data_IF_278342733234
#
_entry.id   IF_278342733234
#
_cell.length_a   1.000
_cell.length_b   1.000
_cell.length_c   1.000
_cell.angle_alpha   90.00
_cell.angle_beta   90.00
_cell.angle_gamma   90.00
#
_symmetry.space_group_name_H-M   'P 1'
#
loop_
_entity.id
_entity.type
_entity.pdbx_description
1 polymer ?
#
# COMPACT_ATOMS: atom_id res chain seq x y z
N UNK A 1 -3.56 -17.34 9.75
CA UNK A 1 -4.66 -17.30 9.84
C UNK A 1 -4.88 -19.33 9.55
N UNK A 2 -5.71 -19.72 10.53
CA UNK A 2 -6.23 -20.90 10.61
C UNK A 2 -7.58 -20.92 9.71
N UNK A 3 -7.97 -21.80 8.95
CA UNK A 3 -9.56 -22.44 8.21
C UNK A 3 -9.46 -23.62 7.95
N UNK A 4 -10.61 -23.77 8.51
CA UNK A 4 -10.88 -25.41 8.57
C UNK A 4 -11.65 -26.01 9.20
N UNK A 5 -12.66 -26.95 9.06
CA UNK A 5 -13.93 -27.71 9.62
C UNK A 5 -13.84 -28.05 10.79
N UNK A 6 -14.14 -27.35 11.67
CA UNK A 6 -14.45 -27.33 13.20
C UNK A 6 -13.40 -25.86 13.86
N UNK A 7 -12.69 -24.93 12.95
CA UNK A 7 -11.76 -24.10 13.81
C UNK A 7 -13.14 -22.72 13.53
N UNK A 8 -12.78 -22.17 14.81
CA UNK A 8 -13.79 -20.96 14.86
C UNK A 8 -13.15 -19.77 13.80
N UNK A 9 -13.92 -18.86 13.32
CA UNK A 9 -13.81 -17.45 12.64
C UNK A 9 -12.65 -16.91 13.16
N UNK A 10 -11.19 -16.41 12.63
CA UNK A 10 -10.50 -15.53 13.06
C UNK A 10 -9.57 -16.18 14.65
N UNK A 11 -9.61 -17.74 13.87
CA UNK A 11 -8.36 -18.24 14.74
C UNK A 11 -6.88 -18.08 13.78
N UNK A 12 -5.78 -17.56 14.66
CA UNK A 12 -4.37 -17.35 14.37
C UNK A 12 -3.77 -17.77 14.80
N UNK A 13 -2.15 -18.37 14.47
CA UNK A 13 -1.56 -19.15 14.57
C UNK A 13 -0.44 -17.97 15.47
N UNK A 14 0.12 -18.12 17.46
CA UNK A 14 0.19 -17.68 18.05
C UNK A 14 1.81 -18.39 17.54
N UNK A 15 2.64 -19.30 17.86
CA UNK A 15 3.73 -19.62 17.17
C UNK A 15 4.10 -21.01 16.79
N UNK A 16 4.87 -21.26 16.52
CA UNK A 16 5.35 -22.10 15.54
C UNK A 16 6.41 -23.44 16.44
N UNK A 17 5.98 -24.30 17.04
CA UNK A 17 6.60 -24.93 18.21
C UNK A 17 7.67 -25.79 17.40
N UNK A 18 7.09 -26.69 16.27
CA UNK A 18 8.14 -27.41 15.55
C UNK A 18 7.58 -27.80 13.96
N UNK A 19 8.16 -28.37 13.50
CA UNK A 19 7.76 -28.59 11.90
C UNK A 19 6.42 -29.42 11.77
N UNK A 20 5.80 -29.83 13.07
CA UNK A 20 4.52 -30.33 12.88
C UNK A 20 3.48 -30.07 13.27
N UNK A 21 4.23 -28.94 14.60
CA UNK A 21 3.13 -28.40 15.93
C UNK A 21 3.03 -26.49 15.46
N UNK A 22 1.98 -26.18 15.71
CA UNK A 22 1.73 -25.19 16.17
C UNK A 22 0.66 -24.45 17.20
N UNK A 23 0.60 -23.91 17.86
CA UNK A 23 0.07 -23.04 18.49
C UNK A 23 -1.31 -21.94 18.29
N UNK A 24 -2.62 -22.29 18.22
CA UNK A 24 -3.92 -21.21 17.69
C UNK A 24 -4.13 -20.69 18.87
N UNK A 25 -4.79 -19.49 18.57
CA UNK A 25 -5.27 -18.52 19.39
C UNK A 25 -6.90 -18.94 19.89
N UNK A 26 -7.41 -20.09 19.39
CA UNK A 26 -8.84 -20.63 19.94
C UNK A 26 -8.36 -22.05 19.31
N UNK A 27 -8.88 -23.06 20.38
CA UNK A 27 -9.01 -24.22 19.96
C UNK A 27 -10.68 -24.95 19.32
N UNK A 28 -10.69 -25.34 18.37
CA UNK A 28 -11.58 -26.26 17.67
C UNK A 28 -13.17 -26.55 18.44
N UNK A 29 -14.04 -26.50 18.21
CA UNK A 29 -14.97 -26.46 18.37
C UNK A 29 -15.87 -27.86 18.06
N UNK A 30 -15.51 -28.59 17.12
CA UNK A 30 -15.68 -29.79 16.50
C UNK A 30 -14.78 -31.01 16.42
N UNK A 31 -14.86 -32.01 16.92
CA UNK A 31 -14.47 -33.13 16.81
C UNK A 31 -14.68 -33.83 15.20
N UNK A 32 -12.95 -33.33 14.34
CA UNK A 32 -13.06 -33.79 13.04
C UNK A 32 -12.22 -34.52 12.54
N UNK A 33 -12.24 -35.52 12.29
CA UNK A 33 -11.15 -36.94 11.78
C UNK A 33 -11.31 -36.16 10.13
N UNK A 34 -9.90 -36.34 9.75
CA UNK A 34 -9.19 -36.54 8.37
C UNK A 34 -9.84 -35.06 7.46
N UNK A 35 -9.79 -33.95 8.72
CA UNK A 35 -10.22 -32.64 7.87
C UNK A 35 -9.10 -32.12 7.53
N UNK A 36 -9.20 -31.52 6.50
CA UNK A 36 -8.21 -30.48 6.10
C UNK A 36 -8.16 -29.12 6.51
N UNK A 37 -7.12 -28.80 6.74
CA UNK A 37 -7.22 -27.66 7.19
C UNK A 37 -5.91 -26.39 6.61
N UNK A 38 -6.17 -25.09 6.34
CA UNK A 38 -5.58 -23.82 5.14
C UNK A 38 -4.83 -22.97 6.80
N UNK A 39 -3.92 -22.68 6.31
CA UNK A 39 -2.88 -21.61 6.75
C UNK A 39 -2.69 -20.40 6.06
N UNK A 40 -3.45 -19.44 6.49
CA UNK A 40 -3.20 -18.37 5.25
C UNK A 40 -2.48 -17.06 5.71
N UNK A 41 -1.80 -16.36 5.39
CA UNK A 41 -1.28 -14.92 5.72
C UNK A 41 -1.83 -14.50 5.55
N UNK A 42 -2.53 -13.69 6.20
CA UNK A 42 -3.05 -11.91 6.77
C UNK A 42 -2.35 -10.72 7.33
N UNK A 43 -1.48 -10.66 7.98
CA UNK A 43 -0.66 -10.31 8.04
C UNK A 43 0.76 -9.94 7.57
N UNK A 44 0.82 -8.99 6.91
CA UNK A 44 2.40 -8.22 6.29
C UNK A 44 3.15 -8.05 6.64
N UNK A 45 4.56 -7.57 6.77
CA UNK A 45 5.30 -6.69 7.32
C UNK A 45 5.38 -5.57 6.38
N UNK A 46 5.43 -4.03 6.57
CA UNK A 46 5.65 -3.31 6.00
C UNK A 46 6.48 -2.78 5.33
N UNK A 47 7.29 -2.26 4.62
CA UNK A 47 8.69 -2.43 4.23
C UNK A 47 9.22 -1.33 5.23
N UNK A 48 10.65 -1.72 5.27
CA UNK A 48 11.43 -1.07 6.55
C UNK A 48 11.64 0.62 6.36
N UNK A 49 11.39 1.37 5.21
CA UNK A 49 11.46 2.39 4.81
C UNK A 49 10.09 3.47 4.66
N UNK A 50 8.68 2.29 5.11
CA UNK A 50 7.41 2.94 5.07
C UNK A 50 7.30 4.01 5.64
N UNK A 51 6.79 5.65 5.58
CA UNK A 51 6.17 6.52 6.14
C UNK A 51 4.77 6.58 6.14
N UNK A 52 3.92 6.50 4.87
CA UNK A 52 2.63 6.72 4.74
C UNK A 52 1.95 5.96 3.48
N UNK A 53 0.57 5.56 3.57
CA UNK A 53 0.14 4.80 2.60
C UNK A 53 -0.27 5.43 1.81
N UNK A 54 -0.43 5.60 0.32
CA UNK A 54 -0.68 6.46 -1.09
C UNK A 54 -2.47 6.03 -0.98
N UNK A 55 -3.34 7.11 -0.50
CA UNK A 55 -4.86 6.66 -0.81
C UNK A 55 -5.16 5.58 -1.86
N UNK A 56 -6.22 4.68 -1.78
CA UNK A 56 -6.89 4.49 -3.02
C UNK A 56 -5.86 3.39 -4.17
N UNK A 57 -4.44 3.39 -3.93
CA UNK A 57 -3.34 2.30 -4.54
C UNK A 57 -3.32 1.07 -4.20
N UNK A 58 -4.85 0.40 -3.23
CA UNK A 58 -4.87 -0.80 -2.92
C UNK A 58 -5.55 -1.55 -3.53
N UNK A 59 -5.13 -2.60 -4.42
CA UNK A 59 -5.66 -3.29 -5.14
C UNK A 59 -5.32 -5.19 -5.40
N UNK A 60 -6.12 -5.96 -5.47
CA UNK A 60 -6.30 -7.18 -5.78
C UNK A 60 -5.36 -6.94 -7.56
N UNK A 61 -4.74 -7.08 -7.80
CA UNK A 61 -4.09 -7.08 -9.12
C UNK A 61 -4.60 -8.43 -10.04
N UNK A 62 -4.67 -9.60 -9.49
CA UNK A 62 -5.54 -10.88 -10.07
C UNK A 62 -6.64 -10.85 -10.22
N UNK A 63 -7.69 -9.96 -9.29
CA UNK A 63 -8.92 -9.99 -9.53
C UNK A 63 -8.99 -8.78 -10.20
N UNK A 64 -8.57 -7.75 -10.23
CA UNK A 64 -8.40 -6.57 -10.82
C UNK A 64 -9.51 -5.82 -9.89
N UNK A 65 -9.84 -5.86 -8.45
CA UNK A 65 -10.17 -5.25 -7.69
C UNK A 65 -9.95 -4.04 -6.58
N UNK A 66 -10.23 -2.87 -6.27
CA UNK A 66 -9.69 -2.18 -5.21
C UNK A 66 -10.01 -2.49 -3.92
N UNK A 67 -9.11 -3.06 -3.10
CA UNK A 67 -9.78 -2.99 -1.85
C UNK A 67 -10.12 -2.34 -1.15
N UNK A 68 -11.09 -2.66 -0.15
CA UNK A 68 -12.13 -1.56 0.45
C UNK A 68 -10.92 -1.23 1.78
N UNK A 69 -11.38 0.03 2.49
CA UNK A 69 -10.18 0.49 3.80
C UNK A 69 -9.76 1.60 3.65
N UNK A 70 -9.07 2.22 4.57
CA UNK A 70 -8.59 1.51 5.50
C UNK A 70 -9.98 1.25 6.70
N UNK A 71 -10.51 -0.03 7.09
CA UNK A 71 -11.17 -0.18 8.36
C UNK A 71 -10.78 0.34 9.73
N UNK A 72 -11.61 1.05 10.34
CA UNK A 72 -11.25 1.30 11.83
C UNK A 72 -11.28 -0.06 12.31
N UNK A 73 -10.94 0.44 13.93
CA UNK A 73 -10.53 -0.90 14.97
C UNK A 73 -12.11 -1.59 15.60
N UNK A 74 -13.02 -0.71 15.16
CA UNK A 74 -14.81 -1.04 15.32
C UNK A 74 -15.38 -2.19 14.68
N UNK A 75 -15.12 -1.70 13.21
CA UNK A 75 -15.41 -2.29 12.19
C UNK A 75 -14.28 -3.49 12.35
N UNK A 76 -13.25 -3.49 12.23
CA UNK A 76 -12.31 -4.73 12.04
C UNK A 76 -12.90 -5.94 13.23
N UNK A 77 -13.66 -5.30 14.53
CA UNK A 77 -13.69 -6.11 15.38
C UNK A 77 -15.10 -7.15 14.52
N UNK A 78 -15.98 -6.35 14.35
CA UNK A 78 -17.01 -6.71 13.78
C UNK A 78 -17.28 -7.49 12.72
N UNK A 79 -15.89 -7.25 11.72
CA UNK A 79 -15.45 -8.06 10.77
C UNK A 79 -15.10 -9.87 11.10
N UNK A 80 -14.15 -9.75 12.33
CA UNK A 80 -13.50 -10.92 12.83
C UNK A 80 -14.97 -11.90 13.62
N UNK A 81 -15.61 -11.21 14.25
CA UNK A 81 -16.53 -11.60 15.01
C UNK A 81 -18.03 -12.09 14.56
N UNK A 82 -18.37 -10.96 13.20
CA UNK A 82 -19.66 -11.82 12.16
C UNK A 82 -19.18 -12.80 11.27
N UNK A 83 -20.52 -13.67 11.96
CA UNK A 83 -20.68 -14.63 11.19
C UNK A 83 -21.30 -14.34 9.63
N UNK A 84 -21.49 -13.50 9.39
CA UNK A 84 -21.81 -13.31 7.94
C UNK A 84 -21.68 -11.91 7.30
N UNK A 85 -20.40 -11.50 8.15
CA UNK A 85 -19.44 -10.22 7.82
C UNK A 85 -18.84 -10.13 6.47
N UNK A 86 -18.12 -11.22 5.70
CA UNK A 86 -17.45 -11.17 4.52
C UNK A 86 -17.77 -11.07 3.41
N UNK A 87 -17.94 -9.99 2.89
CA UNK A 87 -17.92 -9.77 1.14
C UNK A 87 -17.00 -10.44 0.12
N UNK A 88 -17.06 -10.59 -1.07
CA UNK A 88 -15.84 -11.64 -1.92
C UNK A 88 -14.87 -10.48 -2.38
N UNK A 89 -14.89 -9.03 -1.80
CA UNK A 89 -14.17 -7.60 -1.87
C UNK A 89 -13.18 -8.03 -0.61
N UNK A 90 -11.77 -7.63 -0.64
CA UNK A 90 -10.76 -7.59 0.09
C UNK A 90 -10.83 -6.53 1.18
N UNK A 91 -10.88 -6.89 2.15
CA UNK A 91 -10.64 -4.82 3.14
C UNK A 91 -9.20 -5.42 3.38
N UNK A 92 -8.96 -3.98 3.94
CA UNK A 92 -7.68 -4.01 5.23
C UNK A 92 -7.65 -2.25 5.95
N UNK A 93 -6.46 -3.14 6.56
CA UNK A 93 -6.24 -2.24 7.40
C UNK A 93 -5.07 -1.89 7.54
N UNK A 94 -4.16 -0.83 8.19
CA UNK A 94 -2.80 -0.83 9.37
C UNK A 94 -2.76 -0.70 10.72
N UNK A 95 -2.14 -2.11 10.88
CA UNK A 95 -1.93 -2.61 12.19
C UNK A 95 -0.48 -2.42 12.81
N UNK A 96 -0.53 -1.20 13.63
CA UNK A 96 1.12 -1.05 13.89
C UNK A 96 2.01 -0.80 12.53
N UNK A 97 2.91 -2.04 12.14
CA UNK A 97 3.92 -2.05 11.40
C UNK A 97 3.13 -3.05 10.75
N UNK A 98 2.71 -3.45 10.62
CA UNK A 98 1.78 -4.66 9.17
C UNK A 98 0.63 -3.78 8.87
N UNK A 99 0.54 -4.19 7.17
CA UNK A 99 -0.33 -4.59 6.67
C UNK A 99 -1.24 -5.56 6.76
N UNK A 100 -2.85 -5.42 6.92
CA UNK A 100 -3.33 -6.33 7.23
C UNK A 100 -4.65 -6.76 6.58
N UNK A 101 -5.03 -7.59 6.01
CA UNK A 101 -6.13 -8.25 5.39
C UNK A 101 -7.07 -9.04 5.59
N UNK A 102 -8.46 -8.42 5.19
CA UNK A 102 -9.33 -9.71 5.71
C UNK A 102 -10.53 -10.01 4.25
N UNK A 103 -10.66 -10.87 3.65
CA UNK A 103 -10.63 -12.51 4.15
C UNK A 103 -8.76 -12.68 4.10
N UNK A 104 -8.41 -14.07 4.70
CA UNK A 104 -7.87 -14.45 4.24
C UNK A 104 -7.40 -15.36 2.65
N UNK A 105 -6.46 -15.15 2.06
CA UNK A 105 -6.45 -16.00 0.37
C UNK A 105 -6.21 -17.21 0.53
N UNK A 106 -7.02 -18.31 -0.57
CA UNK A 106 -6.70 -19.49 -0.81
C UNK A 106 -5.57 -19.34 -1.67
N UNK A 107 -6.05 -18.95 -2.72
CA UNK A 107 -4.95 -18.72 -3.37
C UNK A 107 -4.30 -17.89 -3.58
N UNK A 108 -2.95 -18.14 -4.46
CA UNK A 108 -1.56 -17.39 -4.48
C UNK A 108 -2.17 -15.87 -4.86
N UNK A 109 -2.95 -14.83 -4.77
CA UNK A 109 -3.14 -13.33 -5.21
C UNK A 109 -2.31 -12.73 -5.23
N UNK A 110 -1.75 -11.78 -5.76
CA UNK A 110 -1.12 -10.44 -6.12
C UNK A 110 -1.59 -9.43 -5.56
N UNK A 111 -1.45 -8.81 -4.38
CA UNK A 111 -2.00 -8.08 -3.73
C UNK A 111 -0.82 -6.97 -3.58
N UNK A 112 -1.18 -5.32 -4.16
CA UNK A 112 -0.56 -4.03 -4.58
C UNK A 112 -0.85 -3.26 -3.78
N UNK A 113 0.18 -2.45 -3.22
CA UNK A 113 -0.02 -0.99 -3.31
C UNK A 113 0.97 -0.22 -3.11
N UNK A 114 0.70 1.25 -3.20
CA UNK A 114 2.12 2.27 -2.83
C UNK A 114 2.18 2.62 -1.72
N UNK A 115 3.49 3.51 -1.42
CA UNK A 115 3.43 3.94 -0.13
C UNK A 115 4.39 4.81 -0.08
N UNK A 116 4.70 6.26 0.37
CA UNK A 116 5.50 7.28 0.35
C UNK A 116 6.69 6.87 1.25
N UNK A 117 7.93 6.46 0.98
CA UNK A 117 9.50 6.26 1.87
C UNK A 117 9.93 7.40 2.91
N UNK A 118 10.65 7.20 3.76
CA UNK A 118 11.02 7.33 4.55
C UNK A 118 12.41 8.05 4.29
N UNK A 119 13.07 7.16 3.08
CA UNK A 119 14.39 7.46 2.42
C UNK A 119 14.05 8.48 2.14
N UNK A 120 14.92 9.93 1.76
CA UNK A 120 15.32 10.85 0.86
C UNK A 120 16.50 11.19 0.36
N UNK A 121 17.80 10.22 1.22
CA UNK A 121 18.74 10.16 0.59
C UNK A 121 19.21 9.01 -0.50
N UNK A 122 20.71 9.37 -0.91
CA UNK A 122 20.84 7.80 -1.67
C UNK A 122 22.12 7.48 -1.63
N UNK A 123 22.88 6.32 -1.16
CA UNK A 123 23.83 6.16 -1.16
C UNK A 123 24.76 6.12 -2.87
N UNK A 124 25.95 6.32 -2.53
CA UNK A 124 26.94 5.94 -3.87
C UNK A 124 26.42 4.76 -4.64
N UNK A 125 26.05 3.88 -3.99
CA UNK A 125 25.87 2.45 -4.69
C UNK A 125 24.34 2.73 -5.44
N UNK A 126 23.15 3.91 -4.61
CA UNK A 126 22.15 4.07 -5.02
C UNK A 126 20.65 3.12 -3.90
N UNK A 127 21.83 2.70 -2.79
CA UNK A 127 20.65 2.46 -1.45
C UNK A 127 19.85 3.56 -1.10
N UNK A 128 18.66 3.49 -0.79
CA UNK A 128 17.83 4.51 0.37
C UNK A 128 18.46 4.81 0.93
N UNK A 129 18.72 5.54 1.87
CA UNK A 129 18.69 6.42 3.13
C UNK A 129 17.82 7.47 3.74
N UNK A 130 17.22 7.36 5.02
CA UNK A 130 16.87 8.14 5.81
C UNK A 130 17.73 9.74 6.21
N UNK A 131 18.97 9.33 5.46
CA UNK A 131 20.35 10.65 6.47
C UNK A 131 21.68 10.23 5.66
N UNK A 132 21.96 11.61 5.42
CA UNK A 132 23.95 11.46 4.34
C UNK A 132 24.38 10.78 6.05
N UNK A 133 25.48 10.31 5.55
CA UNK A 133 25.85 9.06 6.32
C UNK A 133 27.46 9.48 6.12
N UNK A 134 27.48 9.29 4.24
CA UNK A 134 29.03 9.68 4.04
C UNK A 134 28.76 10.74 2.70
N UNK A 135 29.99 11.26 2.46
CA UNK A 135 29.96 12.50 1.43
C UNK A 135 29.86 12.52 0.16
N UNK A 136 30.03 11.24 -0.68
CA UNK A 136 29.16 10.84 -1.89
C UNK A 136 27.93 10.30 -1.60
N UNK A 137 26.82 10.32 -0.67
CA UNK A 137 25.63 10.01 -0.80
C UNK A 137 25.20 11.45 -1.63
N UNK A 138 24.09 10.79 -2.67
CA UNK A 138 23.27 12.04 -3.14
C UNK A 138 22.19 12.12 -2.81
N UNK A 139 20.82 13.46 -2.93
CA UNK A 139 19.70 13.65 -2.76
C UNK A 139 18.96 13.05 -3.97
N UNK A 140 17.18 12.80 -3.19
CA UNK A 140 16.39 12.85 -4.33
C UNK A 140 15.57 14.03 -5.06
N UNK A 141 16.17 15.42 -3.74
CA UNK A 141 15.54 16.59 -3.93
C UNK A 141 16.44 17.11 -5.09
N UNK A 142 16.25 17.86 -6.18
CA UNK A 142 16.64 18.82 -6.79
C UNK A 142 18.03 19.45 -5.94
N UNK A 143 19.25 19.53 -6.07
CA UNK A 143 20.45 20.15 -5.41
C UNK A 143 19.72 21.72 -5.16
N UNK A 144 19.79 22.48 -6.55
CA UNK A 144 19.04 23.80 -5.59
C UNK A 144 17.95 24.57 -4.98
N UNK A 145 17.14 23.55 -4.54
CA UNK A 145 15.67 23.21 -3.54
C UNK A 145 16.78 23.23 -2.02
N UNK A 146 17.45 22.20 -2.30
CA UNK A 146 17.84 22.14 -1.15
C UNK A 146 19.50 23.05 -0.66
N UNK A 147 20.03 23.30 -1.20
CA UNK A 147 21.04 24.39 -1.41
C UNK A 147 20.62 26.10 -0.80
N UNK A 148 19.22 25.96 -1.03
CA UNK A 148 18.52 27.44 -1.32
C UNK A 148 18.00 27.24 0.57
N UNK A 149 17.44 25.86 0.54
CA UNK A 149 16.80 25.84 1.98
C UNK A 149 17.89 26.18 2.94
N UNK A 150 19.24 25.18 2.74
CA UNK A 150 20.04 25.13 3.75
C UNK A 150 20.27 26.53 4.44
N UNK A 151 21.09 27.34 2.95
CA UNK A 151 20.94 28.99 3.38
C UNK A 151 20.10 29.80 3.88
N UNK A 152 18.53 29.42 3.90
CA UNK A 152 17.53 29.86 4.95
C UNK A 152 17.57 29.49 5.99
N UNK A 153 17.66 28.27 6.52
CA UNK A 153 17.83 27.83 7.70
C UNK A 153 19.19 28.25 8.47
N UNK A 154 20.25 28.54 7.50
CA UNK A 154 21.56 29.01 8.56
C UNK A 154 21.00 30.32 8.90
N UNK A 155 20.74 31.40 7.70
CA UNK A 155 20.11 32.84 7.91
C UNK A 155 19.59 33.18 9.00
N UNK A 156 18.38 32.18 8.79
CA UNK A 156 17.37 32.40 10.17
C UNK A 156 17.79 31.74 11.73
N UNK A 157 18.51 30.97 11.51
CA UNK A 157 19.43 30.56 12.76
C UNK A 157 20.67 31.54 13.71
N UNK A 158 21.00 32.37 12.45
CA UNK A 158 21.61 33.83 12.72
C UNK A 158 21.07 34.73 13.36
N UNK A 159 19.92 35.28 13.16
CA UNK A 159 18.35 36.14 13.10
C UNK A 159 19.00 37.23 12.05
N UNK A 160 19.60 36.70 11.07
CA UNK A 160 19.82 37.50 9.44
C UNK A 160 18.52 37.98 9.01
N UNK A 161 18.42 38.95 8.38
CA UNK A 161 17.15 39.02 7.41
C UNK A 161 17.25 37.93 6.23
N UNK A 162 15.66 37.19 6.36
CA UNK A 162 15.62 35.87 5.46
C UNK A 162 14.58 36.23 4.25
N UNK A 163 14.45 37.54 4.18
CA UNK A 163 13.00 37.70 3.15
C UNK A 163 13.43 37.37 1.79
N UNK A 164 14.49 37.45 1.00
CA UNK A 164 15.07 37.27 0.03
C UNK A 164 15.43 36.04 -0.49
N UNK A 165 16.31 34.97 0.94
CA UNK A 165 16.14 33.62 0.32
C UNK A 165 15.05 32.87 0.50
N UNK A 166 13.66 33.31 1.89
CA UNK A 166 12.86 32.90 1.38
C UNK A 166 11.74 32.71 0.31
N UNK A 167 11.80 33.92 -0.45
CA UNK A 167 11.46 34.11 -1.54
C UNK A 167 12.38 33.33 -2.71
N UNK A 168 13.45 32.91 -2.79
CA UNK A 168 14.08 32.23 -3.75
C UNK A 168 13.84 31.19 -3.38
N UNK A 169 13.68 30.97 -1.96
CA UNK A 169 13.52 29.05 -1.78
C UNK A 169 12.28 28.41 -2.43
N UNK A 170 11.51 29.34 -1.86
CA UNK A 170 9.53 29.22 -2.31
C UNK A 170 9.58 29.19 -4.26
N UNK A 171 10.04 30.25 -4.74
CA UNK A 171 10.01 30.01 -6.26
C UNK A 171 10.35 28.73 -6.66
N UNK A 172 11.87 28.35 -5.93
CA UNK A 172 12.59 27.06 -6.73
C UNK A 172 11.77 26.18 -6.13
N UNK A 173 11.09 25.71 -5.10
CA UNK A 173 10.27 24.42 -4.48
C UNK A 173 8.99 24.31 -5.21
N UNK A 174 8.52 25.69 -5.55
CA UNK A 174 7.12 25.57 -6.14
C UNK A 174 7.22 25.11 -7.78
N UNK A 175 8.39 25.87 -8.45
CA UNK A 175 8.92 25.24 -9.55
C UNK A 175 8.80 23.84 -10.01
N UNK A 176 10.30 23.15 -8.60
CA UNK A 176 10.36 21.64 -8.70
C UNK A 176 8.95 20.81 -8.79
N UNK A 177 8.09 21.31 -7.43
CA UNK A 177 7.06 20.47 -7.30
C UNK A 177 6.24 20.50 -8.58
N UNK A 178 6.09 21.14 -9.53
CA UNK A 178 5.39 21.86 -10.66
C UNK A 178 5.70 20.73 -11.53
N UNK A 179 7.13 20.55 -12.17
CA UNK A 179 7.87 19.82 -13.00
C UNK A 179 7.33 18.42 -12.55
N UNK A 180 7.74 17.77 -11.34
CA UNK A 180 7.41 16.30 -10.72
C UNK A 180 6.06 15.60 -10.87
N UNK A 181 5.28 16.16 -11.45
CA UNK A 181 3.72 15.84 -11.97
C UNK A 181 3.35 15.83 -13.11
N UNK A 182 3.18 15.01 -14.30
CA UNK A 182 2.69 15.14 -15.47
C UNK A 182 1.72 15.91 -15.30
N UNK A 183 0.88 16.49 -16.42
CA UNK A 183 -0.47 16.96 -16.19
C UNK A 183 -0.76 15.74 -16.88
N UNK A 184 -2.24 16.01 -17.35
CA UNK A 184 -3.24 14.97 -18.00
C UNK A 184 -3.73 15.16 -19.10
N UNK A 185 -3.50 14.76 -20.54
CA UNK A 185 -3.92 15.21 -21.45
C UNK A 185 -5.56 16.08 -21.67
N UNK A 186 -5.49 17.32 -21.33
CA UNK A 186 -7.00 17.37 -21.61
C UNK A 186 -7.08 18.09 -22.78
N UNK A 187 -8.36 17.27 -23.39
CA UNK A 187 -8.54 17.81 -24.74
C UNK A 187 -10.12 18.15 -24.94
N UNK A 188 -10.44 19.07 -25.37
CA UNK A 188 -11.90 19.90 -24.96
C UNK A 188 -12.63 19.84 -25.89
N UNK A 189 -12.45 18.14 -26.64
CA UNK A 189 -12.84 17.82 -27.69
C UNK A 189 -12.70 16.16 -27.53
N UNK A 190 -12.39 15.40 -26.79
CA UNK A 190 -12.64 13.80 -26.44
C UNK A 190 -12.77 13.80 -27.44
N UNK A 191 -12.31 12.83 -28.99
CA UNK A 191 -12.73 11.91 -29.11
C UNK A 191 -12.23 10.63 -28.77
N UNK A 192 -13.60 9.72 -28.47
CA UNK A 192 -13.60 8.25 -27.66
C UNK A 192 -12.07 7.86 -28.83
N UNK A 193 -11.68 7.23 -27.83
CA UNK A 193 -10.82 6.20 -28.68
C UNK A 193 -11.94 5.18 -29.49
N UNK A 194 -11.33 5.11 -30.87
CA UNK A 194 -12.18 4.21 -31.67
C UNK A 194 -11.89 3.37 -31.19
N UNK A 195 -12.83 2.21 -30.05
CA UNK A 195 -12.76 1.17 -29.87
C UNK A 195 -14.02 0.45 -30.93
N UNK A 196 -13.29 0.10 -32.00
CA UNK A 196 -14.23 -0.27 -33.15
C UNK A 196 -14.34 -1.80 -33.05
N UNK A 197 -14.20 -3.13 -31.38
CA UNK A 197 -14.48 -3.80 -31.49
C UNK A 197 -15.09 -3.90 -29.74
N UNK A 198 -16.28 -3.08 -29.35
CA UNK A 198 -16.91 -3.15 -28.37
C UNK A 198 -17.76 -5.00 -27.94
N UNK A 199 -19.03 -4.61 -26.82
CA UNK A 199 -19.67 -5.58 -26.63
C UNK A 199 -21.00 -5.85 -27.87
N UNK A 200 -21.46 -4.40 -28.32
CA UNK A 200 -21.68 -4.64 -29.36
C UNK A 200 -21.69 -5.43 -30.76
N UNK A 201 -20.47 -5.57 -30.56
CA UNK A 201 -19.98 -6.25 -31.41
C UNK A 201 -19.97 -8.06 -31.30
N UNK A 202 -20.44 -8.30 -30.10
CA UNK A 202 -20.49 -10.06 -29.45
C UNK A 202 -22.40 -10.17 -30.05
N UNK A 203 -22.35 -10.95 -30.84
CA UNK A 203 -23.42 -11.73 -31.03
C UNK A 203 -24.18 -12.56 -30.00
N UNK A 204 -25.41 -11.69 -29.73
CA UNK A 204 -26.38 -12.38 -28.90
C UNK A 204 -26.89 -13.63 -29.27
N UNK A 205 -27.32 -13.85 -30.23
CA UNK A 205 -27.84 -15.49 -30.51
C UNK A 205 -27.35 -16.41 -31.02
N UNK A 206 -25.91 -16.13 -31.43
CA UNK A 206 -25.49 -17.25 -32.18
C UNK A 206 -25.93 -17.85 -33.17
N UNK A 207 -26.31 -17.25 -33.89
CA UNK A 207 -26.73 -17.68 -35.24
C UNK A 207 -26.02 -16.98 -35.87
N UNK A 208 -25.17 -17.29 -36.86
CA UNK A 208 -24.32 -16.96 -38.43
C UNK A 208 -23.00 -16.85 -38.34
N UNK A 209 -22.55 -18.39 -38.26
CA UNK A 209 -21.45 -18.21 -39.15
C UNK A 209 -21.26 -18.62 -40.66
#
# INVERSE_FOLDING_TARGET
MIVGTGFPNATFIESVDSASQVTASQYPQNDVTDGTIYFQKVKYDLPDDYDAIVPRTQWDKSKHWEMLGPEDAQQWEWLLSGYISTGPRIRWRLYGDYFQIWPGLSTNEYLGFEYRSKGWARSASGETKNSFTADADTCIYPDRVMVLMTKLKYFQAKGFDTTALYRDYYTELETAIAQDTSAANLSFAPRPGNILIGYDNIPDSGYGR
#
